data_IF_653377208658
#
_entry.id   IF_653377208658
#
_cell.length_a   1.000
_cell.length_b   1.000
_cell.length_c   1.000
_cell.angle_alpha   90.00
_cell.angle_beta   90.00
_cell.angle_gamma   90.00
#
_symmetry.space_group_name_H-M   'P 1'
#
loop_
_entity.id
_entity.type
_entity.pdbx_description
1 polymer ?
#
# COMPACT_ATOMS: atom_id res chain seq x y z
N UNK A 1 -10.86 6.98 16.59
CA UNK A 1 -12.11 7.07 17.06
C UNK A 1 -12.24 5.35 16.60
N UNK A 2 -13.41 5.36 15.36
CA UNK A 2 -13.53 3.87 14.58
C UNK A 2 -12.76 2.74 14.92
N UNK A 3 -12.00 2.66 15.45
CA UNK A 3 -11.15 1.16 15.86
C UNK A 3 -11.10 0.84 17.14
N UNK A 4 -12.11 1.67 18.00
CA UNK A 4 -12.50 1.47 19.50
C UNK A 4 -13.61 0.79 19.53
N UNK A 5 -14.64 0.95 18.74
CA UNK A 5 -15.40 0.23 18.48
C UNK A 5 -15.51 -0.99 17.48
N UNK A 6 -14.86 -1.07 16.99
CA UNK A 6 -14.65 -2.50 16.20
C UNK A 6 -14.78 -3.54 16.48
N UNK A 7 -15.72 -4.64 16.10
CA UNK A 7 -15.52 -5.88 16.25
C UNK A 7 -14.09 -6.99 16.18
N UNK A 8 -13.58 -6.14 14.70
CA UNK A 8 -12.01 -6.39 14.15
C UNK A 8 -11.26 -5.60 13.57
N UNK A 9 -10.14 -5.70 14.04
CA UNK A 9 -9.15 -4.63 13.35
C UNK A 9 -8.06 -5.57 12.57
N UNK A 10 -8.05 -5.30 11.20
CA UNK A 10 -7.27 -6.05 10.38
C UNK A 10 -6.06 -4.79 9.98
N UNK A 11 -4.44 -5.64 10.07
CA UNK A 11 -3.41 -4.78 9.57
C UNK A 11 -2.75 -5.45 8.67
N UNK A 12 -1.55 -4.91 8.37
CA UNK A 12 -0.68 -5.75 7.14
C UNK A 12 0.08 -6.45 8.75
N UNK A 13 1.06 -5.99 8.79
CA UNK A 13 2.34 -6.80 9.97
C UNK A 13 1.62 -5.89 11.21
N UNK A 14 1.75 -6.59 12.08
CA UNK A 14 1.70 -6.41 13.34
C UNK A 14 2.91 -5.63 14.07
N UNK A 15 3.91 -5.99 13.95
CA UNK A 15 5.34 -5.68 14.66
C UNK A 15 5.26 -4.48 13.76
N UNK A 16 5.21 -3.93 12.55
CA UNK A 16 5.30 -2.87 11.89
C UNK A 16 3.94 -2.09 12.64
N UNK A 17 3.00 -2.10 12.43
CA UNK A 17 1.84 -1.38 13.07
C UNK A 17 1.90 -0.66 14.26
N UNK A 18 2.65 -1.86 15.12
CA UNK A 18 2.84 -1.12 16.81
C UNK A 18 4.28 -0.10 16.56
N UNK A 19 4.98 -0.32 15.72
CA UNK A 19 5.49 0.68 15.59
C UNK A 19 5.56 2.11 14.89
N UNK A 20 5.00 2.35 13.72
CA UNK A 20 4.58 3.22 12.42
C UNK A 20 3.23 3.53 12.84
N UNK A 21 2.56 2.39 12.95
CA UNK A 21 1.04 2.69 12.85
C UNK A 21 -0.03 3.23 13.27
N UNK A 22 -1.08 4.25 13.19
CA UNK A 22 -2.20 4.78 13.81
C UNK A 22 -2.34 4.19 15.02
N UNK A 23 -2.52 3.16 15.36
CA UNK A 23 -2.79 2.10 16.52
C UNK A 23 -1.70 2.21 17.90
N UNK A 24 0.07 2.06 17.08
CA UNK A 24 1.07 2.56 18.43
C UNK A 24 0.32 4.03 19.40
N UNK A 25 -0.28 4.95 18.66
CA UNK A 25 -0.88 5.94 19.25
C UNK A 25 -2.16 6.42 19.97
N UNK A 26 -2.64 4.97 20.04
CA UNK A 26 -4.02 4.73 20.18
C UNK A 26 -4.17 4.16 21.67
N UNK A 27 -2.83 3.68 22.35
CA UNK A 27 -3.26 3.10 23.65
C UNK A 27 -2.50 1.54 23.45
N UNK A 28 -2.33 0.58 24.90
CA UNK A 28 -2.47 -0.43 24.96
C UNK A 28 -3.57 -1.35 24.77
N UNK A 29 -5.02 -0.88 24.14
CA UNK A 29 -6.32 -1.65 24.22
C UNK A 29 -6.20 -2.73 23.07
N UNK A 30 -5.83 -2.94 22.23
CA UNK A 30 -6.01 -3.43 20.33
C UNK A 30 -4.88 -4.60 21.17
N UNK A 31 -5.93 -5.74 21.71
CA UNK A 31 -5.09 -7.02 21.76
C UNK A 31 -5.35 -7.93 20.55
N UNK A 32 -6.31 -7.66 20.31
CA UNK A 32 -6.99 -8.64 18.88
C UNK A 32 -6.82 -8.04 17.10
N UNK A 33 -5.19 -8.03 16.91
CA UNK A 33 -5.39 -7.74 15.93
C UNK A 33 -4.76 -9.07 14.72
N UNK A 34 -5.87 -9.11 13.46
CA UNK A 34 -5.41 -9.78 12.82
C UNK A 34 -4.77 -9.34 11.20
N UNK A 35 -4.12 -9.85 11.23
CA UNK A 35 -2.97 -9.90 9.95
C UNK A 35 -3.58 -9.70 8.42
N UNK A 36 -3.46 -9.11 7.69
CA UNK A 36 -4.35 -9.33 6.56
C UNK A 36 -4.20 -10.43 5.64
N UNK A 37 -2.67 -11.19 5.43
CA UNK A 37 -2.33 -12.46 5.22
C UNK A 37 -2.81 -13.40 5.67
N UNK A 38 -3.15 -13.33 7.18
CA UNK A 38 -4.02 -14.69 7.98
C UNK A 38 -5.24 -14.81 7.19
N UNK A 39 -6.16 -13.77 6.62
CA UNK A 39 -7.35 -13.36 6.50
C UNK A 39 -7.49 -14.05 5.13
N UNK A 40 -6.19 -13.46 3.89
CA UNK A 40 -6.29 -14.20 3.08
C UNK A 40 -5.87 -15.43 2.72
N UNK A 41 -5.49 -15.79 3.42
CA UNK A 41 -4.90 -17.60 3.44
C UNK A 41 -5.86 -18.14 4.34
N UNK A 42 -6.76 -17.84 4.78
CA UNK A 42 -7.88 -18.51 5.30
C UNK A 42 -7.64 -19.10 6.95
N UNK A 43 -6.34 -18.66 7.77
CA UNK A 43 -6.03 -19.27 9.10
C UNK A 43 -6.65 -18.13 9.65
N UNK A 44 -7.43 -17.19 9.56
CA UNK A 44 -8.50 -15.84 10.43
C UNK A 44 -9.73 -15.84 9.74
N UNK A 45 -10.54 -15.32 9.95
CA UNK A 45 -11.83 -15.21 9.71
C UNK A 45 -11.72 -13.87 8.89
N UNK A 46 -12.75 -13.67 7.77
CA UNK A 46 -12.79 -12.27 7.29
C UNK A 46 -13.80 -11.47 8.47
N UNK A 47 -14.99 -10.71 7.46
CA UNK A 47 -16.05 -10.14 8.13
C UNK A 47 -16.82 -12.05 8.32
N UNK A 48 -17.68 -12.02 9.21
CA UNK A 48 -18.60 -12.91 9.15
C UNK A 48 -19.98 -12.79 9.75
N UNK A 49 -20.36 -11.22 10.06
CA UNK A 49 -21.76 -10.83 9.99
C UNK A 49 -21.82 -9.52 9.55
N UNK A 50 -23.00 -9.09 8.71
CA UNK A 50 -23.12 -7.83 8.45
C UNK A 50 -23.60 -6.46 9.29
N UNK A 51 -23.93 -7.00 10.63
CA UNK A 51 -23.62 -5.68 11.66
C UNK A 51 -22.17 -5.78 12.28
N UNK A 52 -20.89 -6.47 11.83
CA UNK A 52 -19.75 -6.40 12.43
C UNK A 52 -19.22 -5.26 11.90
N UNK A 53 -18.25 -3.98 12.84
CA UNK A 53 -17.76 -3.39 12.22
C UNK A 53 -16.01 -3.83 12.24
N UNK A 54 -15.61 -3.65 11.42
CA UNK A 54 -14.40 -4.26 10.86
C UNK A 54 -13.61 -3.19 10.16
N UNK A 55 -12.14 -2.65 11.11
CA UNK A 55 -11.57 -1.28 10.50
C UNK A 55 -10.42 -1.94 9.76
N UNK A 56 -9.51 -1.97 8.81
CA UNK A 56 -8.65 -2.49 8.34
C UNK A 56 -7.60 -0.99 8.39
N UNK A 57 -6.31 -1.18 9.34
CA UNK A 57 -5.27 -0.39 9.37
C UNK A 57 -4.10 -0.65 8.67
N UNK A 58 -3.21 -0.21 7.73
CA UNK A 58 -2.40 -0.77 6.83
C UNK A 58 -1.53 0.35 6.75
N UNK A 59 -0.20 -0.20 6.65
CA UNK A 59 1.10 0.81 6.97
C UNK A 59 1.47 0.97 5.77
N UNK A 60 1.13 0.31 4.50
CA UNK A 60 1.88 -0.37 3.04
C UNK A 60 3.07 -1.20 3.49
N UNK A 61 3.29 -1.46 2.28
CA UNK A 61 4.66 -2.72 2.49
C UNK A 61 4.92 -2.36 1.30
N UNK A 62 6.47 -1.91 0.73
CA UNK A 62 6.73 -2.07 -0.39
C UNK A 62 6.52 -3.36 -1.03
N UNK A 63 6.41 -4.78 -0.93
CA UNK A 63 6.06 -5.78 -1.47
C UNK A 63 4.93 -5.54 -2.24
N UNK A 64 3.93 -5.16 -1.49
CA UNK A 64 2.17 -4.88 -1.72
C UNK A 64 2.36 -4.05 -3.24
N UNK A 65 3.31 -2.67 -2.95
CA UNK A 65 3.62 -1.55 -4.45
C UNK A 65 4.48 -3.03 -5.90
N UNK A 66 5.54 -3.86 -5.53
CA UNK A 66 6.16 -4.81 -6.24
C UNK A 66 5.19 -5.31 -7.21
N UNK A 67 4.16 -6.08 -6.16
CA UNK A 67 3.26 -7.27 -6.78
C UNK A 67 2.06 -6.34 -8.01
N UNK A 68 1.78 -5.31 -7.55
CA UNK A 68 0.83 -4.35 -7.96
C UNK A 68 1.86 -3.35 -9.45
N UNK A 69 2.85 -3.35 -9.50
CA UNK A 69 3.44 -3.27 -10.34
C UNK A 69 3.61 -4.49 -11.31
N UNK A 70 4.34 -5.58 -10.73
CA UNK A 70 4.30 -6.84 -11.63
C UNK A 70 3.10 -6.76 -12.81
N UNK A 71 1.98 -6.88 -11.92
CA UNK A 71 0.68 -7.38 -12.64
C UNK A 71 0.48 -6.26 -14.02
N UNK A 72 1.03 -4.61 -13.61
CA UNK A 72 0.69 -3.75 -14.32
C UNK A 72 1.59 -3.78 -15.38
N UNK A 73 3.07 -4.26 -15.01
CA UNK A 73 3.99 -4.80 -16.03
C UNK A 73 3.96 -5.81 -17.09
N UNK A 74 2.91 -6.83 -16.61
CA UNK A 74 2.76 -7.81 -17.25
C UNK A 74 1.25 -7.64 -18.26
N UNK A 75 0.19 -6.70 -17.55
CA UNK A 75 -0.93 -5.97 -18.79
C UNK A 75 -0.02 -4.79 -19.53
N UNK A 76 0.56 -4.58 -19.30
CA UNK A 76 0.99 -3.32 -19.82
C UNK A 76 1.63 -4.53 -21.35
N UNK A 77 3.10 -5.71 -20.98
CA UNK A 77 3.33 -5.94 -21.95
C UNK A 77 2.49 -7.09 -23.31
N UNK A 78 1.35 -7.11 -22.43
CA UNK A 78 0.09 -7.87 -22.77
C UNK A 78 -0.85 -7.26 -24.26
N UNK A 79 -0.13 -5.76 -24.26
CA UNK A 79 -1.14 -4.72 -25.22
C UNK A 79 -0.39 -4.64 -26.44
N UNK A 80 1.09 -4.50 -26.26
CA UNK A 80 1.83 -4.27 -27.73
C UNK A 80 2.88 -3.25 -26.99
N UNK A 81 3.86 -2.88 -27.82
CA UNK A 81 5.18 -1.87 -27.42
C UNK A 81 4.45 -0.96 -27.00
N UNK A 82 4.62 -0.38 -25.54
CA UNK A 82 4.57 0.86 -25.01
C UNK A 82 6.11 1.39 -25.28
N UNK A 83 5.72 2.94 -25.71
CA UNK A 83 6.58 3.70 -25.89
C UNK A 83 8.30 3.56 -24.67
N UNK A 84 9.30 2.87 -24.94
CA UNK A 84 10.22 3.25 -24.34
C UNK A 84 10.83 4.41 -24.87
N UNK A 85 9.94 5.45 -24.55
CA UNK A 85 10.85 6.74 -23.93
C UNK A 85 11.24 6.82 -22.59
N UNK A 86 12.77 6.54 -22.54
CA UNK A 86 13.30 6.40 -21.06
C UNK A 86 12.50 7.94 -20.70
N UNK A 87 12.13 7.45 -19.64
CA UNK A 87 11.18 8.67 -18.33
C UNK A 87 12.51 10.19 -18.31
N UNK A 88 11.87 11.00 -18.82
CA UNK A 88 12.70 12.32 -19.02
C UNK A 88 13.61 12.43 -17.60
N UNK A 89 15.24 11.82 -17.83
CA UNK A 89 15.81 11.89 -16.44
C UNK A 89 16.18 13.38 -16.37
N UNK A 90 16.95 13.42 -15.35
CA UNK A 90 17.27 15.05 -14.50
C UNK A 90 18.05 15.50 -15.83
N UNK A 91 18.82 14.75 -15.98
CA UNK A 91 19.90 14.91 -17.80
C UNK A 91 19.09 14.95 -19.05
N UNK A 92 17.81 14.99 -18.71
CA UNK A 92 16.86 15.15 -19.89
C UNK A 92 16.31 16.68 -20.02
N UNK A 93 15.64 17.43 -18.44
CA UNK A 93 15.78 18.20 -18.19
C UNK A 93 16.66 19.33 -18.17
N UNK A 94 17.50 19.24 -18.02
CA UNK A 94 19.34 20.02 -18.36
C UNK A 94 19.63 19.99 -19.70
N UNK A 95 18.96 19.09 -20.86
CA UNK A 95 19.27 19.14 -21.92
C UNK A 95 18.29 20.35 -22.95
N UNK A 96 16.93 20.68 -21.93
CA UNK A 96 16.28 21.30 -22.40
C UNK A 96 16.37 23.16 -21.95
N UNK A 97 16.87 23.16 -20.72
CA UNK A 97 17.57 24.57 -20.38
C UNK A 97 18.63 25.05 -21.21
N UNK A 98 19.05 24.46 -22.11
CA UNK A 98 20.05 24.78 -22.86
C UNK A 98 19.72 25.98 -24.66
N UNK A 99 18.22 26.30 -24.33
CA UNK A 99 17.65 26.90 -25.02
C UNK A 99 18.23 28.30 -25.17
N UNK A 100 19.17 28.92 -26.10
CA UNK A 100 20.60 29.87 -25.66
C UNK A 100 19.16 30.84 -26.23
N UNK A 101 18.62 31.93 -25.26
CA UNK A 101 18.08 33.30 -25.55
C UNK A 101 19.52 34.13 -25.68
N UNK A 102 19.55 34.02 -26.80
CA UNK A 102 20.91 35.08 -27.57
C UNK A 102 20.00 36.45 -27.19
N UNK A 103 21.21 37.57 -26.83
CA UNK A 103 20.60 39.11 -26.87
C UNK A 103 19.69 39.79 -28.41
#
# INVERSE_FOLDING_TARGET
MAARYSNRIVVDPRALTAVHGDLARAGTGFQNLTELGEVLVGSAPGRERDDEITVCKLIGLGVQDLAAAEVTMDCLLAVGPHRRRSPACATDLMAADGCACSP
#
